data_IF_641820786605
#
_entry.id   IF_641820786605
#
_cell.length_a   1.000
_cell.length_b   1.000
_cell.length_c   1.000
_cell.angle_alpha   90.00
_cell.angle_beta   90.00
_cell.angle_gamma   90.00
#
_symmetry.space_group_name_H-M   'P 1'
#
loop_
_entity.id
_entity.type
_entity.pdbx_description
1 polymer ?
#
# COMPACT_ATOMS: atom_id res chain seq x y z
N UNK A 1 -46.33 -21.89 54.28
CA UNK A 1 -44.92 -21.22 53.67
C UNK A 1 -45.58 -22.69 52.93
N UNK A 2 -44.53 -22.83 51.58
CA UNK A 2 -44.15 -21.28 50.54
C UNK A 2 -44.19 -21.56 49.62
N UNK A 3 -44.85 -20.51 48.74
CA UNK A 3 -44.77 -21.15 47.07
C UNK A 3 -43.60 -20.02 46.73
N UNK A 4 -42.92 -20.92 46.06
CA UNK A 4 -42.06 -19.86 45.00
C UNK A 4 -42.47 -19.90 43.54
N UNK A 5 -42.90 -18.88 43.19
CA UNK A 5 -43.00 -17.79 42.06
C UNK A 5 -41.63 -17.78 41.33
N UNK A 6 -41.73 -18.64 40.22
CA UNK A 6 -40.77 -18.37 39.15
C UNK A 6 -41.57 -17.40 38.04
N UNK A 7 -41.06 -16.11 38.41
CA UNK A 7 -41.04 -15.04 37.99
C UNK A 7 -39.73 -14.80 37.31
N UNK A 8 -39.39 -14.55 35.70
CA UNK A 8 -38.37 -13.63 34.99
C UNK A 8 -38.27 -14.59 33.74
N UNK A 9 -39.39 -13.69 33.41
CA UNK A 9 -39.27 -13.40 31.74
C UNK A 9 -38.59 -12.90 30.83
N UNK A 10 -37.02 -13.04 30.45
CA UNK A 10 -36.15 -12.77 29.67
C UNK A 10 -36.29 -13.00 28.56
N UNK A 11 -36.46 -12.66 27.44
CA UNK A 11 -36.53 -12.92 26.05
C UNK A 11 -35.33 -11.51 25.90
N UNK A 12 -33.92 -12.81 25.07
CA UNK A 12 -32.89 -12.11 24.96
C UNK A 12 -33.02 -12.35 23.62
N UNK A 13 -33.40 -11.40 22.74
CA UNK A 13 -33.37 -11.84 21.38
C UNK A 13 -31.39 -11.30 20.79
N UNK A 14 -31.30 -12.59 20.13
CA UNK A 14 -30.31 -12.39 19.73
C UNK A 14 -30.00 -11.26 18.70
N UNK A 15 -29.68 -10.27 18.92
CA UNK A 15 -29.59 -8.76 18.00
C UNK A 15 -27.99 -8.63 18.10
N UNK A 16 -26.89 -9.65 17.96
CA UNK A 16 -25.69 -9.32 17.66
C UNK A 16 -25.14 -9.83 16.58
N UNK A 17 -25.82 -10.34 15.55
CA UNK A 17 -24.70 -10.87 14.25
C UNK A 17 -24.34 -9.69 13.96
N UNK A 18 -22.86 -8.81 14.71
CA UNK A 18 -21.71 -8.02 14.33
C UNK A 18 -21.26 -9.31 12.57
N UNK A 19 -21.24 -8.44 11.57
CA UNK A 19 -20.74 -8.99 10.39
C UNK A 19 -18.98 -8.63 11.43
N UNK A 20 -18.77 -10.19 11.11
CA UNK A 20 -17.38 -10.43 11.15
C UNK A 20 -16.37 -9.10 10.47
N UNK A 21 -16.51 -8.31 11.09
CA UNK A 21 -15.13 -6.88 10.32
C UNK A 21 -14.31 -7.51 10.03
N UNK A 22 -13.88 -8.30 8.93
CA UNK A 22 -12.38 -8.49 7.79
C UNK A 22 -11.62 -8.09 8.52
N UNK A 23 -11.06 -8.47 9.65
CA UNK A 23 -9.78 -7.90 10.49
C UNK A 23 -8.65 -7.61 9.12
N UNK A 24 -8.00 -6.69 8.69
CA UNK A 24 -7.13 -6.41 7.77
C UNK A 24 -5.92 -7.59 8.88
N UNK A 25 -5.41 -8.35 8.55
CA UNK A 25 -4.40 -9.24 8.67
C UNK A 25 -3.57 -8.49 8.66
N UNK A 26 -2.93 -8.26 10.37
CA UNK A 26 -2.13 -7.41 10.47
C UNK A 26 -0.29 -8.27 9.83
N UNK A 27 -0.54 -7.91 8.33
CA UNK A 27 0.67 -8.09 7.76
C UNK A 27 2.19 -7.36 8.21
N UNK A 28 2.32 -7.64 9.80
CA UNK A 28 3.33 -6.90 9.80
C UNK A 28 4.72 -7.45 8.46
N UNK A 29 4.54 -7.21 7.38
CA UNK A 29 4.63 -7.38 6.44
C UNK A 29 6.42 -6.55 6.11
N UNK A 30 7.11 -6.67 6.69
CA UNK A 30 8.22 -6.19 6.48
C UNK A 30 8.83 -7.37 5.28
N UNK A 31 8.59 -7.00 4.23
CA UNK A 31 8.86 -8.09 3.43
C UNK A 31 10.29 -8.14 3.34
N UNK A 32 10.86 -9.23 3.38
CA UNK A 32 12.76 -9.50 3.56
C UNK A 32 13.40 -9.18 2.76
N UNK A 33 13.99 -8.20 2.54
CA UNK A 33 15.04 -7.03 1.85
C UNK A 33 15.79 -8.67 0.87
N UNK A 34 15.72 -8.27 -0.63
CA UNK A 34 16.86 -9.14 -1.13
C UNK A 34 18.18 -8.91 -1.35
N UNK A 35 18.39 -7.07 -1.57
CA UNK A 35 19.35 -6.60 -2.18
C UNK A 35 19.01 -4.89 -1.36
N UNK A 36 19.86 -4.56 -0.50
CA UNK A 36 20.11 -3.31 -0.03
C UNK A 36 20.87 -2.16 -0.61
N UNK A 37 20.89 -1.52 -1.79
CA UNK A 37 21.80 -0.18 -2.31
C UNK A 37 21.77 0.92 -1.69
N UNK A 38 21.47 1.49 -0.47
CA UNK A 38 21.04 2.55 -0.07
C UNK A 38 21.91 3.55 -0.91
N UNK A 39 21.72 5.00 -0.93
CA UNK A 39 20.14 5.41 -0.62
C UNK A 39 19.81 5.44 -2.00
N UNK A 40 19.99 4.42 -3.29
CA UNK A 40 18.96 4.25 -4.36
C UNK A 40 18.02 3.40 -4.48
N UNK A 41 18.25 2.50 -4.00
CA UNK A 41 17.12 1.11 -4.73
C UNK A 41 17.36 -0.12 -3.31
N UNK A 42 16.21 -0.72 -3.29
CA UNK A 42 15.89 -1.41 -2.20
C UNK A 42 15.14 -2.73 -2.99
N UNK A 43 15.59 -3.87 -2.83
CA UNK A 43 14.63 -4.98 -3.95
C UNK A 43 14.69 -6.04 -2.77
N UNK A 44 13.14 -6.09 -2.78
CA UNK A 44 12.41 -7.30 -1.60
C UNK A 44 12.21 -8.42 -2.42
N UNK A 45 12.16 -9.63 -1.38
CA UNK A 45 12.33 -11.13 -1.84
C UNK A 45 10.85 -11.45 -3.00
N UNK A 46 9.47 -10.59 -2.88
CA UNK A 46 8.77 -10.30 -3.60
C UNK A 46 8.99 -10.01 -4.87
N UNK A 47 10.33 -9.87 -5.05
CA UNK A 47 9.96 -8.99 -6.20
C UNK A 47 9.80 -7.46 -6.63
N UNK A 48 9.52 -6.64 -5.34
CA UNK A 48 9.06 -5.46 -5.02
C UNK A 48 10.37 -4.67 -5.50
N UNK A 49 10.45 -3.54 -5.90
CA UNK A 49 11.73 -2.57 -6.17
C UNK A 49 10.84 -1.47 -5.30
N UNK A 50 11.77 -0.84 -4.61
CA UNK A 50 11.76 0.58 -4.28
C UNK A 50 12.65 1.45 -4.33
N UNK A 51 12.51 2.50 -5.27
CA UNK A 51 13.85 3.59 -5.18
C UNK A 51 13.04 4.38 -4.67
N UNK A 52 14.43 5.12 -3.96
CA UNK A 52 14.66 5.66 -2.64
C UNK A 52 14.90 7.07 -2.50
N UNK A 53 16.00 7.04 -3.70
CA UNK A 53 15.89 8.77 -4.40
C UNK A 53 15.91 8.62 -5.63
N UNK A 54 15.49 9.57 -6.00
CA UNK A 54 15.36 10.00 -7.78
C UNK A 54 16.39 10.50 -8.14
N UNK A 55 16.35 10.44 -8.92
CA UNK A 55 17.13 11.80 -9.95
C UNK A 55 16.33 13.22 -10.54
N UNK A 56 16.54 14.38 -10.66
CA UNK A 56 15.69 15.12 -11.59
C UNK A 56 15.21 15.27 -12.42
N UNK A 57 14.54 15.34 -12.96
CA UNK A 57 13.73 15.26 -14.25
C UNK A 57 13.88 16.90 -15.13
N UNK A 58 14.65 16.77 -16.17
CA UNK A 58 14.98 17.53 -16.94
C UNK A 58 13.74 17.63 -18.57
N UNK A 59 13.42 18.13 -18.77
CA UNK A 59 12.07 18.24 -20.16
C UNK A 59 13.09 18.54 -21.17
N UNK A 60 12.72 17.59 -21.94
CA UNK A 60 13.21 18.45 -23.65
C UNK A 60 13.25 19.76 -23.93
N UNK A 61 14.55 20.45 -24.21
CA UNK A 61 14.72 21.92 -24.31
C UNK A 61 15.24 22.20 -26.07
N UNK A 62 14.37 22.45 -26.79
CA UNK A 62 14.19 22.09 -27.87
C UNK A 62 14.43 23.90 -28.41
N UNK A 63 14.35 25.06 -27.43
CA UNK A 63 14.46 26.79 -27.97
C UNK A 63 14.87 27.35 -26.83
N UNK A 64 15.74 26.62 -25.72
CA UNK A 64 16.04 27.15 -24.83
C UNK A 64 17.66 28.14 -25.43
N UNK A 65 17.46 29.25 -25.61
CA UNK A 65 19.24 30.09 -26.24
C UNK A 65 20.08 30.00 -25.37
N UNK A 66 19.93 29.36 -24.12
CA UNK A 66 21.07 29.20 -23.05
C UNK A 66 21.89 27.66 -23.11
N UNK A 67 21.19 27.10 -23.85
CA UNK A 67 21.17 25.47 -24.20
C UNK A 67 22.20 25.58 -25.48
N UNK A 68 23.12 24.94 -25.57
CA UNK A 68 23.74 24.75 -26.96
C UNK A 68 23.01 23.24 -27.81
N UNK A 69 22.74 22.85 -26.95
CA UNK A 69 21.96 21.17 -27.39
C UNK A 69 20.46 21.64 -27.35
N UNK A 70 19.88 20.41 -28.01
CA UNK A 70 18.50 20.84 -28.23
C UNK A 70 18.40 19.09 -27.92
N UNK A 71 17.17 18.60 -26.83
CA UNK A 71 16.80 17.46 -26.67
C UNK A 71 15.64 16.92 -27.15
N UNK A 72 15.25 16.04 -27.00
CA UNK A 72 13.49 15.21 -27.52
C UNK A 72 13.86 14.11 -27.33
N UNK A 73 12.36 13.53 -26.49
CA UNK A 73 11.96 12.28 -26.26
C UNK A 73 11.18 11.54 -27.68
N UNK A 74 11.31 10.33 -28.13
CA UNK A 74 11.02 10.21 -29.27
C UNK A 74 10.34 8.35 -28.94
N UNK A 75 9.59 7.90 -29.03
CA UNK A 75 8.48 6.50 -29.08
C UNK A 75 9.53 5.42 -30.16
N UNK A 76 10.14 4.70 -29.96
CA UNK A 76 10.63 3.76 -30.45
C UNK A 76 9.94 2.98 -30.68
N UNK A 77 9.47 2.04 -30.09
CA UNK A 77 8.60 1.08 -30.23
C UNK A 77 6.90 1.31 -29.59
N UNK A 78 6.46 1.17 -30.88
CA UNK A 78 4.52 0.79 -30.49
C UNK A 78 4.29 -0.47 -30.18
N UNK A 79 3.69 -0.85 -28.60
CA UNK A 79 3.05 -1.59 -28.36
C UNK A 79 1.43 -1.90 -29.33
#
# INVERSE_FOLDING_TARGET
MMSAKISTLIFFLPLFSFPFLSQPNPTNSQQPILYDIYPFIRVYKNGTIQRLIGQDFAPPSPTDPTAEVHSKDITFSQK
#
